data_IF_180328348570
#
_entry.id   IF_180328348570
#
_cell.length_a   1.000
_cell.length_b   1.000
_cell.length_c   1.000
_cell.angle_alpha   90.00
_cell.angle_beta   90.00
_cell.angle_gamma   90.00
#
_symmetry.space_group_name_H-M   'P 1'
#
loop_
_entity.id
_entity.type
_entity.pdbx_description
1 polymer ?
#
# COMPACT_ATOMS: atom_id res chain seq x y z
N UNK A 1 41.29 -9.76 48.25
CA UNK A 1 41.00 -8.60 47.79
C UNK A 1 40.00 -8.87 46.26
N UNK A 2 38.70 -8.11 47.17
CA UNK A 2 37.16 -8.48 46.27
C UNK A 2 37.14 -7.45 45.76
N UNK A 3 37.05 -7.88 44.32
CA UNK A 3 36.34 -6.54 43.01
C UNK A 3 35.33 -6.83 43.47
N UNK A 4 34.24 -5.55 43.73
CA UNK A 4 32.71 -5.83 43.51
C UNK A 4 33.04 -5.33 41.79
N UNK A 5 32.18 -6.26 40.79
CA UNK A 5 31.51 -5.72 39.37
C UNK A 5 30.04 -4.99 39.93
N UNK A 6 30.23 -3.32 40.63
CA UNK A 6 28.62 -3.13 40.24
C UNK A 6 28.42 -3.07 38.74
N UNK A 7 26.89 -3.90 38.94
CA UNK A 7 25.60 -3.98 37.86
C UNK A 7 24.81 -2.43 38.05
N UNK A 8 25.61 -1.09 36.69
CA UNK A 8 24.91 -0.40 36.59
C UNK A 8 23.54 -0.57 35.57
N UNK A 9 22.47 -1.11 36.87
CA UNK A 9 20.93 -1.50 35.70
C UNK A 9 20.70 -0.05 34.69
N UNK A 10 21.01 -0.64 33.73
CA UNK A 10 19.78 0.91 32.70
C UNK A 10 18.78 0.74 32.39
N UNK A 11 18.23 1.71 34.17
CA UNK A 11 16.50 1.66 33.60
C UNK A 11 16.58 2.60 32.53
N UNK A 12 16.31 1.89 31.36
CA UNK A 12 15.53 2.81 30.17
C UNK A 12 14.18 2.65 30.61
N UNK A 13 13.59 4.17 31.72
CA UNK A 13 12.04 4.06 31.61
C UNK A 13 11.81 4.47 29.75
N UNK A 14 11.49 3.71 29.50
CA UNK A 14 10.47 3.98 28.29
C UNK A 14 9.37 4.85 28.39
N UNK A 15 9.70 6.58 28.31
CA UNK A 15 8.44 7.16 28.54
C UNK A 15 7.50 6.81 27.51
N UNK A 16 6.60 6.08 27.07
CA UNK A 16 5.42 5.76 26.76
C UNK A 16 4.68 6.98 26.16
N UNK A 17 5.01 7.17 24.95
CA UNK A 17 4.65 8.30 23.89
C UNK A 17 3.07 7.82 23.95
N UNK A 18 2.29 8.75 24.55
CA UNK A 18 1.18 9.15 24.61
C UNK A 18 0.53 9.76 23.17
N UNK A 19 -0.04 8.48 22.19
CA UNK A 19 -0.30 9.10 20.89
C UNK A 19 -2.33 9.33 20.80
N UNK A 20 -2.43 10.45 20.12
CA UNK A 20 -4.04 10.91 20.44
C UNK A 20 -4.47 9.89 18.79
N UNK A 21 -5.22 9.23 18.81
CA UNK A 21 -5.97 8.29 17.96
C UNK A 21 -7.03 8.95 17.31
N UNK A 22 -7.67 9.25 16.04
CA UNK A 22 -8.79 9.07 15.53
C UNK A 22 -8.88 7.27 14.81
N UNK A 23 -10.06 6.60 14.89
CA UNK A 23 -10.12 5.41 14.36
C UNK A 23 -11.65 5.96 13.75
N UNK A 24 -11.17 5.42 12.19
CA UNK A 24 -12.39 4.92 11.68
C UNK A 24 -12.55 3.53 11.06
N UNK A 25 -13.17 3.10 11.31
CA UNK A 25 -13.80 2.04 11.05
C UNK A 25 -15.25 1.43 11.28
N UNK A 26 -16.02 0.45 10.51
CA UNK A 26 -17.95 0.43 10.05
C UNK A 26 -18.03 -0.20 10.87
N UNK A 27 -17.28 -1.30 10.73
CA UNK A 27 -17.70 -2.33 11.97
C UNK A 27 -17.08 -2.33 13.31
N UNK A 28 -18.39 -1.84 14.11
CA UNK A 28 -18.65 -1.52 15.52
C UNK A 28 -17.35 -2.42 16.46
N UNK A 29 -17.68 -3.63 16.28
CA UNK A 29 -16.83 -4.64 17.02
C UNK A 29 -15.31 -4.29 16.74
N UNK A 30 -14.83 -4.15 15.69
CA UNK A 30 -13.73 -3.91 15.59
C UNK A 30 -13.01 -2.44 15.77
N UNK A 31 -13.90 -1.45 15.91
CA UNK A 31 -13.68 0.08 16.17
C UNK A 31 -13.54 -0.10 17.43
N UNK A 32 -14.57 -0.80 18.44
CA UNK A 32 -14.40 -0.73 19.71
C UNK A 32 -13.48 -1.57 20.57
N UNK A 33 -12.78 -2.85 19.50
CA UNK A 33 -12.15 -3.68 19.76
C UNK A 33 -10.20 -3.09 20.12
N UNK A 34 -10.22 -2.31 18.89
CA UNK A 34 -9.05 -1.15 18.29
C UNK A 34 -9.15 -0.55 19.91
N UNK A 35 -10.20 0.58 19.90
CA UNK A 35 -10.01 2.03 21.06
C UNK A 35 -10.13 1.09 21.95
N UNK A 36 -10.20 -0.01 23.02
CA UNK A 36 -10.01 -0.60 23.70
C UNK A 36 -8.45 -1.27 24.08
N UNK A 37 -8.30 -1.60 22.92
CA UNK A 37 -6.77 -2.05 22.61
C UNK A 37 -5.78 -0.93 23.23
N UNK A 38 -5.60 0.32 22.43
CA UNK A 38 -4.70 1.56 22.24
C UNK A 38 -4.93 2.05 23.53
N UNK A 39 -6.27 2.11 23.94
CA UNK A 39 -6.21 2.97 26.01
C UNK A 39 -5.66 2.25 26.34
N UNK A 40 -5.93 0.51 26.65
CA UNK A 40 -5.54 -0.23 27.56
C UNK A 40 -3.56 -0.24 27.34
N UNK A 41 -3.18 0.31 26.34
CA UNK A 41 -1.92 0.47 25.88
C UNK A 41 -1.49 2.17 26.34
N UNK A 42 -1.92 2.77 26.48
CA UNK A 42 -2.07 4.47 27.15
C UNK A 42 -1.93 5.11 26.14
N UNK A 43 -2.28 4.81 25.11
CA UNK A 43 -3.03 5.70 24.10
C UNK A 43 -3.97 6.79 24.00
N UNK A 44 -4.59 7.81 23.87
CA UNK A 44 -5.74 8.10 23.30
C UNK A 44 -6.86 8.42 22.08
N UNK A 45 -7.86 7.67 22.72
CA UNK A 45 -8.69 7.55 21.12
C UNK A 45 -9.66 8.50 21.19
N UNK A 46 -9.59 9.78 20.60
CA UNK A 46 -10.18 10.67 20.78
C UNK A 46 -11.53 11.04 19.81
N UNK A 47 -11.54 9.76 19.18
CA UNK A 47 -12.93 9.53 18.62
C UNK A 47 -12.86 8.24 17.36
N UNK A 48 -13.85 7.99 17.39
CA UNK A 48 -14.16 7.15 16.65
C UNK A 48 -15.68 6.77 15.80
N UNK A 49 -15.10 6.62 13.99
CA UNK A 49 -16.11 7.16 13.48
C UNK A 49 -16.52 5.99 12.50
N UNK A 50 -17.69 5.14 11.74
CA UNK A 50 -18.17 4.85 10.53
C UNK A 50 -18.11 4.82 9.23
N UNK A 51 -17.18 5.95 9.31
CA UNK A 51 -17.41 6.12 7.45
C UNK A 51 -16.31 7.51 7.34
N UNK A 52 -15.81 7.64 5.98
CA UNK A 52 -14.82 8.44 5.54
C UNK A 52 -15.08 9.86 5.44
N UNK A 53 -16.94 10.07 5.49
CA UNK A 53 -16.89 11.98 5.38
C UNK A 53 -17.05 11.84 7.03
N UNK A 54 -17.78 10.83 8.30
CA UNK A 54 -17.18 11.49 9.16
C UNK A 54 -15.99 11.70 9.51
N UNK A 55 -14.96 10.64 9.45
CA UNK A 55 -13.49 10.67 9.56
C UNK A 55 -13.09 12.38 9.30
N UNK A 56 -13.44 12.83 8.03
CA UNK A 56 -13.02 14.19 7.67
C UNK A 56 -13.94 15.29 8.41
N UNK A 57 -14.66 15.75 8.78
CA UNK A 57 -15.08 16.22 9.36
C UNK A 57 -15.06 16.38 10.95
N UNK A 58 -14.72 14.96 11.35
CA UNK A 58 -14.17 14.79 13.18
C UNK A 58 -13.00 15.63 12.92
N UNK A 59 -11.48 15.40 12.11
CA UNK A 59 -10.86 15.52 12.09
C UNK A 59 -10.31 17.14 12.08
N UNK A 60 -11.58 17.86 10.96
CA UNK A 60 -11.70 19.27 10.98
C UNK A 60 -12.19 19.73 12.00
N UNK A 61 -13.14 19.33 12.74
CA UNK A 61 -13.21 19.85 13.99
C UNK A 61 -12.74 19.91 15.22
N UNK A 62 -11.59 18.98 15.37
CA UNK A 62 -10.53 18.70 16.37
C UNK A 62 -9.53 19.81 15.32
N UNK A 63 -9.29 20.06 14.40
CA UNK A 63 -8.01 20.76 14.05
C UNK A 63 -8.66 22.24 14.64
N UNK A 64 -9.87 22.65 14.26
CA UNK A 64 -10.57 24.01 14.33
C UNK A 64 -9.97 24.07 15.94
N UNK A 65 -10.10 23.67 16.94
CA UNK A 65 -10.04 23.22 18.56
C UNK A 65 -9.15 23.42 18.82
N UNK A 66 -7.68 23.26 17.74
CA UNK A 66 -5.92 23.36 18.43
C UNK A 66 -6.19 22.01 18.88
N UNK A 67 -6.65 20.56 18.42
CA UNK A 67 -6.72 19.52 19.05
C UNK A 67 -6.39 18.31 17.88
N UNK A 68 -5.65 19.04 17.23
CA UNK A 68 -5.41 17.71 15.77
C UNK A 68 -4.90 16.33 16.64
N UNK A 69 -5.48 15.51 16.38
CA UNK A 69 -5.10 14.29 16.24
C UNK A 69 -3.23 13.68 16.20
N UNK A 70 -3.04 13.25 16.42
CA UNK A 70 -1.41 12.88 15.66
C UNK A 70 -1.62 11.30 14.39
N UNK A 71 -2.26 10.99 14.86
CA UNK A 71 -2.69 10.03 14.04
C UNK A 71 -4.28 9.36 13.38
N UNK A 72 -4.61 9.22 12.64
CA UNK A 72 -5.63 8.58 11.73
C UNK A 72 -5.76 7.04 11.78
N UNK A 73 -5.82 6.23 12.21
CA UNK A 73 -6.32 4.90 11.70
C UNK A 73 -7.26 4.58 10.58
N UNK A 74 -7.38 4.09 9.76
CA UNK A 74 -8.56 4.31 9.00
C UNK A 74 -9.12 3.12 8.25
N UNK A 75 -10.08 1.93 8.00
CA UNK A 75 -10.00 1.00 6.96
C UNK A 75 -10.13 1.89 5.28
N UNK A 76 -9.75 1.18 5.03
CA UNK A 76 -9.90 1.22 3.41
C UNK A 76 -11.58 0.72 2.84
N UNK A 77 -12.01 0.56 3.50
CA UNK A 77 -13.35 0.66 2.87
C UNK A 77 -14.76 0.43 3.80
N UNK A 78 -15.47 1.43 3.50
CA UNK A 78 -16.58 1.96 4.62
C UNK A 78 -17.50 2.60 3.46
N UNK A 79 -18.66 2.30 4.26
CA UNK A 79 -19.56 3.33 3.89
C UNK A 79 -19.00 4.55 2.90
N UNK A 80 -20.24 4.91 2.12
CA UNK A 80 -21.63 4.09 1.37
C UNK A 80 -21.32 2.76 0.40
N UNK A 81 -20.34 3.04 -0.34
CA UNK A 81 -19.93 2.35 -1.43
C UNK A 81 -18.99 0.85 -1.02
N UNK A 82 -18.54 0.95 0.48
CA UNK A 82 -17.22 -0.14 0.69
C UNK A 82 -16.27 -0.25 -0.52
N UNK A 83 -15.69 0.81 -1.15
CA UNK A 83 -14.75 0.60 -1.88
C UNK A 83 -13.35 1.17 -1.63
N UNK A 84 -13.42 2.38 -1.33
CA UNK A 84 -11.87 2.77 -1.14
C UNK A 84 -11.94 4.27 -0.63
N UNK A 85 -13.40 4.75 0.40
CA UNK A 85 -13.59 5.72 1.20
C UNK A 85 -12.97 6.04 1.97
N UNK A 86 -12.13 5.05 3.03
CA UNK A 86 -11.12 5.23 3.56
C UNK A 86 -9.64 5.95 3.51
N UNK A 87 -9.56 5.46 2.45
CA UNK A 87 -8.09 5.74 1.35
C UNK A 87 -8.12 7.05 0.93
N UNK A 88 -9.13 7.31 0.38
CA UNK A 88 -9.75 8.82 0.09
C UNK A 88 -10.12 10.04 1.29
N UNK A 89 -10.54 9.67 2.06
CA UNK A 89 -10.61 10.25 3.03
C UNK A 89 -9.25 10.87 4.04
N UNK A 90 -8.37 9.60 4.36
CA UNK A 90 -7.07 9.45 4.33
C UNK A 90 -6.10 10.26 3.52
N UNK A 91 -5.76 10.41 2.14
CA UNK A 91 -5.32 11.15 1.09
C UNK A 91 -5.84 12.43 1.34
N UNK A 92 -6.98 12.87 1.42
CA UNK A 92 -7.55 14.45 1.93
C UNK A 92 -7.24 14.83 2.93
N UNK A 93 -6.90 14.26 4.23
CA UNK A 93 -6.74 14.79 5.19
C UNK A 93 -5.29 15.26 5.53
N UNK A 94 -4.35 14.05 4.74
CA UNK A 94 -2.79 14.63 4.89
C UNK A 94 -2.59 15.51 3.69
N UNK A 95 -3.59 16.01 2.81
CA UNK A 95 -3.72 17.29 1.95
C UNK A 95 -3.61 18.56 2.90
N UNK A 96 -4.69 18.50 3.50
CA UNK A 96 -4.95 19.49 4.34
C UNK A 96 -3.98 19.80 5.63
N UNK A 97 -3.88 18.36 5.79
CA UNK A 97 -3.23 17.91 7.74
C UNK A 97 -1.82 17.19 7.51
N UNK A 98 -0.38 17.95 6.58
CA UNK A 98 0.88 17.33 6.51
C UNK A 98 1.12 16.76 7.27
N UNK A 99 1.39 17.21 9.21
CA UNK A 99 1.78 16.91 9.96
C UNK A 99 0.79 15.69 10.14
N UNK A 100 -0.21 15.18 9.98
CA UNK A 100 -0.90 14.37 10.28
C UNK A 100 -0.21 13.01 10.22
N UNK A 101 -0.24 11.88 11.01
CA UNK A 101 -0.49 10.82 10.89
C UNK A 101 -1.59 9.42 9.98
N UNK A 102 -1.27 8.79 9.03
CA UNK A 102 -2.37 8.05 8.58
C UNK A 102 -1.80 6.69 8.81
N UNK A 103 -2.12 5.96 9.28
CA UNK A 103 -2.61 4.63 9.27
C UNK A 103 -3.41 4.16 8.74
N UNK A 104 -3.68 3.03 6.97
CA UNK A 104 -4.80 2.40 6.64
C UNK A 104 -4.42 0.98 6.93
N UNK A 105 -6.03 0.06 7.44
CA UNK A 105 -5.68 -0.73 7.60
C UNK A 105 -6.88 -1.44 6.48
N UNK A 106 -5.85 -3.25 5.83
CA UNK A 106 -7.28 -3.40 4.53
C UNK A 106 -6.96 -4.96 4.84
N UNK A 107 -8.28 -5.21 4.38
CA UNK A 107 -8.01 -7.21 4.05
C UNK A 107 -7.42 -7.09 3.34
N UNK A 108 -6.91 -7.20 2.09
CA UNK A 108 -6.00 -7.66 1.15
C UNK A 108 -5.25 -6.19 0.86
N UNK A 109 -3.86 -6.67 -0.02
CA UNK A 109 -3.15 -5.71 -0.46
C UNK A 109 -3.81 -5.37 -2.00
N UNK A 110 -4.31 -3.91 -2.19
CA UNK A 110 -4.51 -3.27 -2.72
C UNK A 110 -3.23 -2.24 -3.45
N UNK A 111 -2.90 -2.30 -4.37
CA UNK A 111 -1.36 -2.00 -4.56
C UNK A 111 -1.62 -0.36 -5.42
N UNK A 112 -3.20 -0.03 -6.01
CA UNK A 112 -3.25 0.93 -6.15
C UNK A 112 -3.66 2.36 -4.99
N UNK A 113 -4.28 1.75 -3.62
CA UNK A 113 -4.36 2.38 -2.88
C UNK A 113 -2.95 3.14 -1.62
N UNK A 114 -2.31 1.72 -1.87
CA UNK A 114 -0.62 1.88 -1.59
C UNK A 114 -0.14 2.61 -1.77
N UNK A 115 -0.02 2.32 -3.15
CA UNK A 115 0.43 3.75 -4.32
C UNK A 115 0.17 5.19 -4.07
N UNK A 116 -1.49 5.63 -3.75
CA UNK A 116 -1.61 6.56 -4.03
C UNK A 116 -1.59 7.58 -2.39
N UNK A 117 -1.48 6.27 -1.46
CA UNK A 117 -1.13 6.71 -0.06
C UNK A 117 0.38 7.35 -0.13
N UNK A 118 1.20 6.97 -1.35
CA UNK A 118 2.31 7.43 -0.92
C UNK A 118 3.10 8.06 -1.62
N UNK A 119 2.25 8.66 -2.56
CA UNK A 119 2.26 9.27 -3.79
C UNK A 119 2.54 10.56 -3.09
N UNK A 120 3.91 11.29 -3.38
CA UNK A 120 4.51 12.67 -2.61
C UNK A 120 5.15 12.71 -1.53
N UNK A 121 4.98 11.62 -0.51
CA UNK A 121 5.79 11.42 0.39
C UNK A 121 5.36 10.36 0.83
N UNK A 122 6.06 9.74 1.78
CA UNK A 122 6.26 8.46 2.52
C UNK A 122 6.01 8.52 4.39
N UNK A 123 6.18 9.87 4.48
CA UNK A 123 6.13 10.60 6.18
C UNK A 123 4.80 10.41 6.91
N UNK A 124 4.30 9.70 8.07
CA UNK A 124 3.47 9.90 8.52
C UNK A 124 2.55 9.06 7.97
N UNK A 125 3.21 8.10 6.87
CA UNK A 125 2.23 6.72 6.29
C UNK A 125 2.55 5.42 6.68
N UNK A 126 1.23 4.71 6.68
CA UNK A 126 1.17 3.47 7.22
C UNK A 126 0.04 2.80 6.35
N UNK A 127 0.38 1.48 5.99
CA UNK A 127 -0.60 0.27 5.23
C UNK A 127 0.03 -1.04 6.16
N UNK A 128 -0.93 -1.36 6.61
CA UNK A 128 -0.99 -2.43 7.57
C UNK A 128 -2.11 -3.78 6.90
N UNK A 129 -2.12 -4.78 6.49
CA UNK A 129 -3.37 -5.98 6.59
C UNK A 129 -4.09 -6.18 8.14
N UNK A 130 -5.21 -5.87 8.19
CA UNK A 130 -6.14 -6.34 8.85
C UNK A 130 -5.64 -7.63 10.09
N UNK A 131 -5.36 -8.33 9.52
CA UNK A 131 -4.40 -9.68 9.77
C UNK A 131 -3.51 -9.33 10.92
N UNK A 132 -2.75 -8.45 10.91
CA UNK A 132 -1.25 -7.84 11.78
C UNK A 132 -2.11 -6.79 13.04
N UNK A 133 -2.88 -6.70 12.99
CA UNK A 133 -4.06 -6.12 14.23
C UNK A 133 -3.62 -7.31 15.48
N UNK A 134 -3.71 -8.71 15.06
CA UNK A 134 -3.39 -9.56 15.88
C UNK A 134 -2.35 -10.04 16.37
N UNK A 135 -1.48 -8.78 15.93
CA UNK A 135 -0.34 -8.70 16.25
C UNK A 135 0.32 -7.94 17.07
N UNK A 136 -0.28 -7.61 18.27
CA UNK A 136 -0.97 -6.44 19.00
C UNK A 136 0.36 -5.39 18.80
N UNK A 137 1.75 -5.63 19.63
CA UNK A 137 2.81 -4.99 19.03
C UNK A 137 3.25 -4.33 18.29
N UNK A 138 2.85 -4.93 16.95
CA UNK A 138 3.32 -4.60 16.23
C UNK A 138 2.45 -3.63 15.32
N UNK A 139 1.24 -3.78 15.67
CA UNK A 139 0.07 -2.84 15.19
C UNK A 139 0.28 -1.61 16.53
N UNK A 140 0.63 -2.05 17.44
CA UNK A 140 0.77 -0.36 18.29
C UNK A 140 2.25 0.14 17.71
N UNK A 141 3.21 -0.28 18.03
CA UNK A 141 4.31 -0.09 17.02
C UNK A 141 4.35 0.92 15.69
N UNK A 142 3.41 0.17 14.98
CA UNK A 142 2.80 1.08 13.65
C UNK A 142 2.33 2.15 13.88
N UNK A 143 1.28 2.09 14.55
CA UNK A 143 0.47 3.67 15.26
C UNK A 143 1.54 5.11 15.69
N UNK A 144 2.54 4.31 16.61
CA UNK A 144 3.12 5.26 17.13
C UNK A 144 4.59 6.14 16.04
N UNK A 145 4.91 4.88 15.39
CA UNK A 145 6.27 4.91 14.13
C UNK A 145 5.21 6.14 13.53
N UNK A 146 3.91 6.02 13.16
CA UNK A 146 3.56 6.61 11.87
C UNK A 146 3.10 8.16 12.15
N UNK A 147 2.48 8.42 13.89
CA UNK A 147 1.89 9.37 14.59
C UNK A 147 3.48 10.59 14.74
N UNK A 148 4.77 9.81 15.01
CA UNK A 148 6.02 10.29 14.78
C UNK A 148 6.52 10.80 13.84
N UNK A 149 5.84 10.41 12.67
CA UNK A 149 6.07 11.10 11.27
C UNK A 149 7.25 10.12 10.70
N UNK A 150 7.31 8.95 10.90
CA UNK A 150 7.61 7.40 10.05
C UNK A 150 6.96 6.44 9.47
N UNK A 151 7.33 5.44 8.71
CA UNK A 151 6.84 4.75 7.81
C UNK A 151 6.44 3.40 8.40
N UNK A 152 5.05 3.06 8.03
CA UNK A 152 4.90 1.22 8.50
C UNK A 152 4.39 0.98 7.34
N UNK A 153 4.85 -0.02 6.66
CA UNK A 153 4.18 -0.66 5.77
C UNK A 153 4.55 -2.68 5.52
N UNK A 154 3.07 -2.94 5.25
CA UNK A 154 3.55 -3.84 5.62
C UNK A 154 4.43 -5.26 4.77
N UNK A 155 5.00 -6.24 5.18
CA UNK A 155 5.89 -6.63 3.91
C UNK A 155 5.31 -6.79 2.60
N UNK A 156 3.97 -7.71 2.75
CA UNK A 156 3.54 -8.19 1.77
C UNK A 156 3.40 -7.04 0.44
N UNK A 157 2.76 -5.53 1.33
CA UNK A 157 2.37 -4.56 0.53
C UNK A 157 3.73 -4.00 -0.48
N UNK A 158 5.06 -4.23 0.29
CA UNK A 158 6.30 -3.69 -0.37
C UNK A 158 6.47 -4.86 -1.59
N UNK A 159 6.12 -6.18 -0.89
CA UNK A 159 6.58 -7.27 -1.89
C UNK A 159 5.84 -6.84 -3.64
N UNK A 160 4.15 -6.50 -3.11
CA UNK A 160 4.08 -6.31 -4.53
C UNK A 160 3.95 -4.74 -5.30
N UNK A 161 4.08 -3.62 -4.51
CA UNK A 161 4.73 -2.47 -4.79
C UNK A 161 6.09 -2.56 -6.01
N UNK A 162 7.01 -3.55 -4.98
CA UNK A 162 8.24 -3.51 -6.13
C UNK A 162 8.64 -4.75 -7.22
N UNK A 163 7.37 -5.63 -6.74
CA UNK A 163 6.92 -6.52 -8.45
C UNK A 163 6.62 -5.82 -9.37
N UNK A 164 5.56 -4.43 -8.73
CA UNK A 164 4.67 -3.53 -9.80
C UNK A 164 6.68 -2.85 -10.58
N UNK A 165 6.75 -2.22 -9.90
CA UNK A 165 7.83 -1.73 -10.27
C UNK A 165 8.47 -2.33 -11.26
N UNK A 166 9.12 -3.50 -10.74
CA UNK A 166 9.69 -4.39 -12.08
C UNK A 166 9.59 -4.68 -13.34
N UNK A 167 8.19 -4.74 -13.08
CA UNK A 167 7.23 -5.09 -14.03
C UNK A 167 6.73 -3.64 -14.90
N UNK A 168 6.87 -2.73 -14.19
CA UNK A 168 6.83 -1.61 -15.49
C UNK A 168 8.28 -1.14 -16.17
N UNK A 169 9.23 -1.59 -15.35
CA UNK A 169 10.75 -0.99 -15.81
C UNK A 169 11.15 -2.62 -17.31
N UNK A 170 10.49 -3.68 -16.90
CA UNK A 170 10.45 -4.42 -17.94
C UNK A 170 9.59 -3.93 -19.06
N UNK A 171 8.11 -3.60 -18.83
CA UNK A 171 7.73 -2.73 -20.38
C UNK A 171 8.60 -1.70 -21.03
N UNK A 172 8.45 -0.82 -19.83
CA UNK A 172 9.77 0.21 -20.53
C UNK A 172 10.94 0.10 -21.48
N UNK A 173 11.62 -1.26 -21.12
CA UNK A 173 12.56 -1.36 -21.91
C UNK A 173 11.80 -1.97 -23.67
N UNK A 174 10.49 -2.16 -23.98
CA UNK A 174 10.15 -2.54 -25.07
C UNK A 174 9.85 -1.39 -26.30
N UNK A 175 10.41 -1.71 -27.47
CA UNK A 175 10.40 0.06 -28.43
C UNK A 175 8.63 -0.06 -28.24
N UNK A 176 8.46 1.17 -29.02
CA UNK A 176 6.66 1.42 -29.57
C UNK A 176 6.27 0.33 -30.23
N UNK A 177 7.44 -0.52 -31.23
CA UNK A 177 6.63 -1.00 -32.07
C UNK A 177 6.60 -2.61 -31.20
N UNK A 178 7.55 -2.73 -30.46
CA UNK A 178 7.40 -4.20 -29.90
C UNK A 178 5.76 -4.04 -28.69
N UNK A 179 5.83 -2.68 -28.15
CA UNK A 179 4.67 -2.32 -27.05
C UNK A 179 3.25 -3.10 -28.28
N UNK A 180 3.16 -2.18 -29.33
CA UNK A 180 2.39 -2.39 -30.31
C UNK A 180 2.03 -3.65 -30.80
N UNK A 181 2.94 -4.99 -31.11
CA UNK A 181 2.76 -6.12 -31.41
C UNK A 181 2.34 -6.57 -30.09
N UNK A 182 2.90 -6.30 -28.67
CA UNK A 182 2.36 -7.20 -27.61
C UNK A 182 0.92 -6.71 -27.31
N UNK A 183 0.29 -5.42 -27.37
CA UNK A 183 -0.92 -4.89 -27.41
C UNK A 183 -1.79 -6.16 -28.64
N UNK A 184 -1.46 -6.32 -29.32
CA UNK A 184 -2.15 -6.95 -30.42
C UNK A 184 -1.87 -8.39 -29.89
N UNK A 185 -1.03 -9.00 -29.71
CA UNK A 185 -0.89 -10.53 -28.85
C UNK A 185 -1.88 -10.28 -27.62
N UNK A 186 -2.18 -9.46 -26.75
CA UNK A 186 -2.88 -9.70 -25.85
C UNK A 186 -4.22 -9.48 -26.32
N UNK A 187 -4.94 -8.82 -27.69
CA UNK A 187 -5.99 -8.81 -28.19
C UNK A 187 -6.07 -10.28 -28.88
N UNK A 188 -5.29 -11.40 -29.21
CA UNK A 188 -5.50 -12.57 -29.18
C UNK A 188 -5.25 -12.87 -30.70
N UNK A 189 -4.86 -11.92 -31.04
CA UNK A 189 -4.27 -12.28 -32.57
C UNK A 189 -3.28 -13.15 -32.79
N UNK A 190 -3.30 -13.64 -34.01
CA UNK A 190 -2.16 -14.61 -34.61
C UNK A 190 -0.89 -13.66 -35.17
N UNK A 191 0.17 -14.35 -35.04
CA UNK A 191 1.29 -13.65 -36.19
C UNK A 191 0.68 -13.53 -37.45
N UNK A 192 0.19 -13.99 -38.40
CA UNK A 192 -0.37 -13.41 -39.69
C UNK A 192 -1.51 -11.99 -39.59
N UNK A 193 -2.13 -12.21 -38.46
CA UNK A 193 -3.13 -11.35 -38.65
C UNK A 193 -2.46 -9.66 -37.98
N UNK A 194 -1.54 -10.40 -37.26
CA UNK A 194 -0.77 -8.66 -36.69
C UNK A 194 -0.03 -8.32 -37.72
N UNK A 195 0.66 -8.93 -38.46
CA UNK A 195 1.37 -8.75 -39.89
C UNK A 195 0.67 -7.72 -40.35
N UNK A 196 -0.87 -8.38 -41.05
CA UNK A 196 -1.14 -7.53 -42.03
C UNK A 196 -1.85 -6.45 -41.20
N UNK A 197 -2.63 -6.30 -39.61
CA UNK A 197 -2.61 -4.91 -39.46
C UNK A 197 -1.64 -3.99 -38.98
N UNK A 198 -0.35 -4.50 -39.20
CA UNK A 198 1.17 -3.84 -39.01
C UNK A 198 1.45 -3.43 -40.47
N UNK A 199 1.08 -3.84 -41.11
CA UNK A 199 1.67 -4.07 -42.73
C UNK A 199 3.19 -4.36 -42.69
N UNK A 200 3.47 -5.31 -41.72
CA UNK A 200 4.72 -6.14 -42.32
C UNK A 200 4.99 -7.69 -42.40
N UNK A 201 6.20 -7.77 -43.13
CA UNK A 201 5.95 -9.34 -42.85
C UNK A 201 5.45 -10.34 -41.88
N UNK A 202 5.44 -11.87 -41.69
CA UNK A 202 5.14 -12.63 -40.78
C UNK A 202 6.35 -12.75 -40.00
N UNK A 203 7.51 -12.94 -40.40
CA UNK A 203 8.33 -12.87 -39.66
C UNK A 203 9.35 -11.64 -39.28
N UNK A 204 9.03 -10.72 -39.72
CA UNK A 204 9.16 -9.39 -38.73
C UNK A 204 8.09 -9.41 -37.68
N UNK A 205 7.20 -10.14 -37.64
CA UNK A 205 6.32 -9.90 -36.32
C UNK A 205 7.06 -11.19 -35.49
N UNK A 206 7.49 -12.28 -35.85
CA UNK A 206 8.39 -12.94 -35.07
C UNK A 206 9.39 -12.80 -34.48
N UNK A 207 10.24 -11.72 -35.30
CA UNK A 207 11.54 -11.18 -35.09
C UNK A 207 11.13 -10.57 -33.36
N UNK A 208 9.96 -9.36 -34.11
CA UNK A 208 9.80 -8.74 -32.50
C UNK A 208 8.88 -9.70 -31.19
N UNK A 209 8.16 -10.72 -31.70
CA UNK A 209 8.09 -11.46 -30.56
C UNK A 209 8.89 -11.86 -29.68
N UNK A 210 9.83 -12.43 -30.57
CA UNK A 210 11.42 -13.04 -29.87
C UNK A 210 12.13 -11.94 -29.57
N UNK A 211 12.16 -10.94 -29.96
CA UNK A 211 12.70 -9.70 -28.65
C UNK A 211 11.66 -9.17 -28.04
N UNK A 212 10.70 -9.48 -27.85
CA UNK A 212 9.80 -9.04 -26.53
C UNK A 212 9.78 -10.23 -25.79
N UNK A 213 10.08 -11.62 -25.94
CA UNK A 213 10.36 -12.61 -25.29
C UNK A 213 11.57 -12.42 -24.40
N UNK A 214 12.85 -11.82 -25.30
CA UNK A 214 14.31 -11.62 -24.32
C UNK A 214 14.08 -10.50 -23.58
N UNK A 215 13.07 -9.51 -23.81
CA UNK A 215 13.32 -8.26 -22.84
C UNK A 215 12.32 -8.08 -21.71
N UNK A 216 11.59 -9.53 -21.71
CA UNK A 216 10.82 -9.47 -20.73
C UNK A 216 11.20 -10.75 -19.86
N UNK A 217 12.37 -11.35 -20.12
CA UNK A 217 13.34 -12.20 -19.73
C UNK A 217 12.71 -13.57 -19.93
N UNK A 218 11.78 -13.69 -20.81
CA UNK A 218 10.74 -15.28 -20.81
C UNK A 218 11.89 -16.53 -21.62
N UNK A 219 12.71 -16.98 -21.15
CA UNK A 219 13.12 -18.27 -21.92
C UNK A 219 12.72 -19.34 -22.24
N UNK A 220 12.89 -19.96 -23.23
CA UNK A 220 12.84 -21.40 -23.92
C UNK A 220 12.58 -22.03 -22.53
N UNK A 221 11.23 -22.68 -22.37
CA UNK A 221 10.78 -23.92 -21.24
C UNK A 221 9.77 -24.77 -21.96
N UNK A 222 10.23 -26.19 -21.57
CA UNK A 222 9.30 -26.89 -22.02
C UNK A 222 7.97 -27.32 -21.39
N UNK A 223 7.51 -26.56 -19.98
CA UNK A 223 6.45 -26.93 -19.59
C UNK A 223 5.67 -25.04 -19.63
N UNK A 224 5.95 -24.19 -20.23
CA UNK A 224 5.36 -22.60 -20.22
C UNK A 224 5.32 -21.85 -22.13
N UNK A 225 3.96 -21.83 -21.96
CA UNK A 225 3.64 -21.26 -23.16
C UNK A 225 4.49 -19.79 -22.88
N UNK A 226 5.24 -19.34 -23.27
CA UNK A 226 5.52 -17.79 -23.36
C UNK A 226 4.96 -16.55 -24.19
N UNK A 227 3.88 -17.12 -24.88
CA UNK A 227 3.09 -16.00 -25.39
C UNK A 227 1.87 -15.73 -24.65
N UNK A 228 1.55 -17.02 -23.90
CA UNK A 228 0.48 -15.98 -22.50
C UNK A 228 0.90 -15.28 -21.48
N UNK A 229 2.74 -15.85 -20.92
CA UNK A 229 3.17 -15.11 -19.80
C UNK A 229 3.47 -13.58 -20.52
N UNK A 230 4.05 -13.56 -21.55
CA UNK A 230 4.09 -12.20 -21.93
C UNK A 230 2.62 -11.26 -22.11
N UNK A 231 1.61 -11.58 -22.80
CA UNK A 231 0.39 -11.30 -22.55
C UNK A 231 -0.48 -10.79 -20.98
N UNK A 232 0.14 -11.94 -20.39
CA UNK A 232 0.00 -11.82 -18.78
C UNK A 232 0.25 -10.46 -17.78
N UNK A 233 1.85 -10.51 -18.76
CA UNK A 233 2.69 -9.62 -18.32
C UNK A 233 2.36 -7.75 -18.80
N UNK A 234 2.10 -8.07 -19.87
CA UNK A 234 1.39 -6.48 -20.19
C UNK A 234 -0.05 -6.47 -19.12
N UNK A 235 -0.81 -7.27 -19.25
CA UNK A 235 -2.08 -6.62 -18.82
C UNK A 235 -2.11 -6.44 -17.64
N UNK A 236 -1.60 -7.13 -16.72
CA UNK A 236 -1.00 -6.71 -15.05
C UNK A 236 -0.37 -5.52 -14.75
N UNK A 237 0.01 -4.40 -15.82
CA UNK A 237 0.61 -3.07 -16.12
C UNK A 237 -0.19 -1.97 -15.83
#
# INVERSE_FOLDING_TARGET
MTGAWGRQGVSVQDVAVRVRVVIAEDSVLLREGLTRLLTDLGHEVVAGVGDGEALVETVAGLAGEGALPDVVVADVRMPPTHTDEGVRAAVRLRKEYPGLGVLVLSQYVEEQYATELLAGSSRGVGYLLKDRVAEVREFVDAVVRVAGGGTALDPEVVQQLLGRSRQQDVLANLTPREREVLGLMAEGRTNSAIAKALVVSDGAVEKHISNIFLKLGLSPSDGDHRRVLAVLTYLKS
#
